data_IF_028527739862
#
_entry.id   IF_028527739862
#
_cell.length_a   1.000
_cell.length_b   1.000
_cell.length_c   1.000
_cell.angle_alpha   90.00
_cell.angle_beta   90.00
_cell.angle_gamma   90.00
#
_symmetry.space_group_name_H-M   'P 1'
#
loop_
_entity.id
_entity.type
_entity.pdbx_description
1 polymer ?
#
# COMPACT_ATOMS: atom_id res chain seq x y z
N UNK A 1 -7.89 31.33 57.70
CA UNK A 1 -9.22 30.31 58.04
C UNK A 1 -9.78 29.99 56.55
N UNK A 2 -9.53 29.42 55.96
CA UNK A 2 -10.36 27.55 56.43
C UNK A 2 -11.46 27.85 55.42
N UNK A 3 -11.64 26.48 54.79
CA UNK A 3 -13.05 26.26 53.65
C UNK A 3 -12.45 26.43 52.58
N UNK A 4 -12.36 25.60 51.17
CA UNK A 4 -12.39 24.06 51.23
C UNK A 4 -11.37 23.36 50.10
N UNK A 5 -10.93 22.36 50.66
CA UNK A 5 -10.28 21.50 49.59
C UNK A 5 -10.92 20.21 50.20
N UNK A 6 -11.92 20.08 49.19
CA UNK A 6 -12.87 19.06 49.38
C UNK A 6 -11.96 18.01 48.22
N UNK A 7 -11.58 16.50 49.33
CA UNK A 7 -11.07 15.62 48.61
C UNK A 7 -12.09 14.60 47.17
N UNK A 8 -10.92 14.89 46.48
CA UNK A 8 -11.17 13.95 45.01
C UNK A 8 -11.21 12.41 46.04
N UNK A 9 -12.46 11.61 45.33
CA UNK A 9 -12.65 10.24 46.06
C UNK A 9 -12.03 9.61 44.70
N UNK A 10 -10.96 8.84 45.70
CA UNK A 10 -10.48 7.33 44.73
C UNK A 10 -11.46 6.42 44.23
N UNK A 11 -11.69 6.36 42.97
CA UNK A 11 -12.37 5.89 42.18
C UNK A 11 -11.34 4.19 42.35
N UNK A 12 -11.85 3.60 43.30
CA UNK A 12 -11.48 2.42 43.90
C UNK A 12 -12.27 1.23 43.13
N UNK A 13 -11.58 0.22 42.23
CA UNK A 13 -12.54 -0.73 41.52
C UNK A 13 -13.27 -0.70 39.65
N UNK A 14 -12.10 -0.37 38.88
CA UNK A 14 -12.27 -1.42 37.90
C UNK A 14 -11.16 -2.39 37.97
N UNK A 15 -12.35 -3.90 37.85
CA UNK A 15 -11.59 -5.29 38.04
C UNK A 15 -10.74 -5.17 36.78
N UNK A 16 -9.45 -5.92 36.91
CA UNK A 16 -9.10 -6.51 35.76
C UNK A 16 -10.05 -6.93 34.46
N UNK A 17 -10.29 -6.30 34.03
CA UNK A 17 -10.77 -6.88 31.97
C UNK A 17 -10.25 -7.39 31.52
N UNK A 18 -10.06 -8.89 31.33
CA UNK A 18 -9.70 -9.35 31.02
C UNK A 18 -9.06 -8.63 29.63
N UNK A 19 -7.94 -8.92 29.30
CA UNK A 19 -6.60 -8.45 27.88
C UNK A 19 -7.90 -8.79 27.48
N UNK A 20 -7.98 -8.26 26.14
CA UNK A 20 -8.89 -9.12 24.66
C UNK A 20 -7.99 -9.94 24.52
N UNK A 21 -6.66 -10.07 24.27
CA UNK A 21 -6.00 -10.98 23.69
C UNK A 21 -5.80 -12.46 25.17
N UNK A 22 -6.88 -12.75 24.89
CA UNK A 22 -6.58 -14.05 25.54
C UNK A 22 -5.57 -15.21 24.75
N UNK A 23 -4.74 -15.51 25.18
CA UNK A 23 -3.83 -16.32 24.42
C UNK A 23 -4.37 -17.71 24.59
N UNK A 24 -4.99 -18.32 23.22
CA UNK A 24 -5.23 -19.64 22.49
C UNK A 24 -4.48 -20.71 23.22
N UNK A 25 -5.35 -21.56 23.89
CA UNK A 25 -4.19 -22.73 24.50
C UNK A 25 -3.58 -23.51 23.46
N UNK A 26 -3.98 -23.77 22.02
CA UNK A 26 -3.31 -24.18 20.79
C UNK A 26 -2.93 -22.55 20.03
N UNK A 27 -1.58 -23.03 19.40
CA UNK A 27 -0.87 -21.99 19.21
C UNK A 27 -1.36 -22.31 17.24
N UNK A 28 -1.66 -20.72 17.11
CA UNK A 28 -2.46 -21.00 15.76
C UNK A 28 -1.75 -20.76 14.79
N UNK A 29 -2.62 -21.57 13.55
CA UNK A 29 -1.71 -21.90 12.00
C UNK A 29 -1.86 -20.52 11.24
N UNK A 30 -0.65 -20.58 9.73
CA UNK A 30 -0.57 -20.20 8.96
C UNK A 30 -1.94 -20.68 7.84
N UNK A 31 -2.85 -19.20 7.31
CA UNK A 31 -3.48 -19.44 6.22
C UNK A 31 -5.15 -19.96 7.65
N UNK A 32 -5.02 -19.68 8.21
CA UNK A 32 -5.96 -20.04 9.35
C UNK A 32 -6.43 -18.78 9.97
N UNK A 33 -8.03 -18.34 10.09
CA UNK A 33 -8.43 -17.23 10.82
C UNK A 33 -7.74 -17.16 12.33
N UNK A 34 -7.54 -16.46 12.74
CA UNK A 34 -7.22 -14.87 12.60
C UNK A 34 -5.77 -14.45 11.43
N UNK A 35 -5.54 -15.17 10.79
CA UNK A 35 -4.18 -15.27 9.84
C UNK A 35 -2.55 -14.51 10.66
N UNK A 36 -2.95 -14.66 11.93
CA UNK A 36 -1.82 -14.12 12.48
C UNK A 36 -0.35 -14.60 11.86
N UNK A 37 -0.09 -16.25 11.48
CA UNK A 37 0.90 -16.37 10.86
C UNK A 37 1.20 -16.23 9.73
N UNK A 38 0.44 -15.70 9.29
CA UNK A 38 0.20 -15.90 8.05
C UNK A 38 -0.85 -16.19 7.04
N UNK A 39 -1.03 -15.27 5.19
CA UNK A 39 -3.03 -15.57 4.89
C UNK A 39 -2.52 -17.42 4.68
N UNK A 40 -1.38 -17.85 3.73
CA UNK A 40 -1.14 -18.99 3.20
C UNK A 40 -0.83 -20.15 4.08
N UNK A 41 -1.39 -21.24 3.73
CA UNK A 41 -0.77 -22.20 4.75
C UNK A 41 1.04 -22.85 4.86
N UNK A 42 1.18 -22.85 3.30
CA UNK A 42 2.59 -22.85 3.32
C UNK A 42 3.92 -21.78 3.02
N UNK A 43 3.43 -20.24 2.83
CA UNK A 43 3.93 -18.75 2.79
C UNK A 43 5.27 -19.38 1.93
N UNK A 44 6.11 -18.82 2.60
CA UNK A 44 7.79 -19.01 1.72
C UNK A 44 8.00 -20.17 1.51
N UNK A 45 7.02 -21.45 1.93
CA UNK A 45 8.32 -22.05 1.68
C UNK A 45 7.26 -23.03 0.26
N UNK A 46 6.28 -22.70 -0.15
CA UNK A 46 5.58 -22.75 -1.63
C UNK A 46 5.97 -21.91 -2.42
N UNK A 47 5.81 -20.09 -2.03
CA UNK A 47 6.18 -19.12 -3.27
C UNK A 47 6.64 -18.06 -2.33
N UNK A 48 8.11 -17.60 -2.69
CA UNK A 48 8.86 -16.42 -1.88
C UNK A 48 7.98 -15.21 -2.21
N UNK A 49 8.16 -14.39 -1.52
CA UNK A 49 7.41 -12.58 -1.68
C UNK A 49 7.76 -12.53 -3.05
N UNK A 50 7.32 -11.28 -3.70
CA UNK A 50 7.24 -10.43 -4.86
C UNK A 50 8.53 -9.59 -5.02
N UNK A 51 9.62 -10.26 -4.99
CA UNK A 51 10.97 -8.54 -5.02
C UNK A 51 10.29 -7.67 -6.18
N UNK A 52 10.23 -6.45 -5.65
CA UNK A 52 9.45 -5.51 -5.98
C UNK A 52 10.58 -4.13 -6.14
N UNK A 53 10.80 -3.61 -7.15
CA UNK A 53 12.27 -2.31 -6.69
C UNK A 53 11.01 -1.21 -7.45
N UNK A 54 11.21 -0.36 -5.91
CA UNK A 54 10.40 1.27 -6.49
C UNK A 54 11.66 1.91 -7.60
N UNK A 55 10.97 2.49 -8.75
CA UNK A 55 12.25 2.50 -9.95
C UNK A 55 11.18 3.50 -10.56
N UNK A 56 11.86 4.68 -11.12
CA UNK A 56 11.61 5.70 -11.78
C UNK A 56 12.66 6.82 -11.61
N UNK A 57 12.77 7.32 -12.61
CA UNK A 57 13.88 8.90 -12.41
C UNK A 57 14.21 9.04 -13.85
N UNK A 58 14.00 10.77 -14.24
CA UNK A 58 13.94 11.13 -15.43
C UNK A 58 13.03 10.78 -16.08
N UNK A 59 13.67 10.76 -17.70
CA UNK A 59 12.32 10.33 -18.61
C UNK A 59 11.82 9.29 -18.58
N UNK A 60 10.69 8.78 -19.99
CA UNK A 60 10.08 7.36 -19.94
C UNK A 60 11.56 6.45 -20.35
N UNK A 61 12.14 7.26 -21.29
CA UNK A 61 13.41 6.39 -22.08
C UNK A 61 14.40 5.98 -20.45
N UNK A 62 14.82 6.19 -19.64
CA UNK A 62 15.61 6.57 -18.61
C UNK A 62 15.10 5.34 -17.88
N UNK A 63 13.57 5.53 -17.73
CA UNK A 63 12.98 4.87 -16.16
C UNK A 63 12.99 3.34 -17.51
N UNK A 64 12.79 3.45 -18.89
CA UNK A 64 12.39 1.63 -19.12
C UNK A 64 13.62 1.05 -19.19
N UNK A 65 15.33 1.90 -19.59
CA UNK A 65 15.82 1.08 -19.69
C UNK A 65 16.16 0.87 -18.24
N UNK A 66 16.10 1.42 -17.08
CA UNK A 66 16.21 0.59 -15.72
C UNK A 66 15.19 -0.69 -15.51
N UNK A 67 14.04 -0.54 -15.90
CA UNK A 67 12.96 -1.82 -15.68
C UNK A 67 13.97 -2.69 -16.47
N UNK A 68 14.03 -2.50 -17.96
CA UNK A 68 14.77 -4.06 -18.76
C UNK A 68 16.26 -4.14 -17.44
N UNK A 69 17.08 -3.45 -17.39
CA UNK A 69 17.93 -3.77 -16.10
C UNK A 69 17.71 -4.89 -15.04
N UNK A 70 16.09 -4.63 -14.45
CA UNK A 70 15.88 -4.88 -13.33
C UNK A 70 15.31 -6.32 -13.54
N UNK A 71 14.62 -6.60 -14.90
CA UNK A 71 14.02 -7.53 -15.59
C UNK A 71 14.94 -8.46 -14.85
N UNK A 72 16.40 -8.22 -16.00
CA UNK A 72 17.37 -8.86 -16.23
C UNK A 72 18.00 -9.48 -15.72
N UNK A 73 17.77 -8.38 -14.13
CA UNK A 73 18.22 -9.43 -12.58
C UNK A 73 17.39 -10.34 -12.13
N UNK A 74 16.43 -10.86 -12.68
CA UNK A 74 15.21 -11.78 -11.51
C UNK A 74 14.54 -11.37 -11.19
N UNK A 75 13.78 -9.64 -11.77
CA UNK A 75 12.65 -9.10 -11.02
C UNK A 75 11.88 -9.48 -11.22
N UNK A 76 10.66 -9.87 -10.90
CA UNK A 76 9.28 -10.15 -11.90
C UNK A 76 8.28 -9.09 -11.60
N UNK A 77 8.62 -8.40 -10.74
CA UNK A 77 7.28 -7.24 -11.38
C UNK A 77 8.25 -5.64 -10.72
N UNK A 78 7.40 -4.61 -11.59
CA UNK A 78 7.56 -3.33 -12.04
C UNK A 78 7.39 -2.92 -10.92
N UNK A 79 7.51 -1.27 -10.41
CA UNK A 79 6.80 -0.13 -9.12
C UNK A 79 7.37 0.82 -9.65
N UNK A 80 6.45 1.64 -10.21
CA UNK A 80 6.79 3.18 -10.71
C UNK A 80 6.64 4.05 -9.84
N UNK A 81 7.57 4.33 -10.07
CA UNK A 81 7.93 6.03 -9.53
C UNK A 81 7.69 7.18 -10.16
N UNK A 82 6.43 7.74 -10.17
CA UNK A 82 5.92 8.94 -11.06
C UNK A 82 6.74 10.26 -10.34
N UNK A 83 6.89 11.60 -11.50
CA UNK A 83 7.50 12.53 -10.63
C UNK A 83 6.50 13.57 -9.92
N UNK A 84 6.74 14.76 -9.13
CA UNK A 84 6.22 15.44 -8.58
C UNK A 84 4.67 16.29 -9.53
N UNK A 85 4.91 16.79 -10.44
CA UNK A 85 4.00 16.88 -11.59
C UNK A 85 3.50 16.33 -12.19
N UNK A 86 3.44 15.24 -12.28
CA UNK A 86 2.32 13.91 -13.13
C UNK A 86 1.85 13.63 -11.62
N UNK A 87 2.82 13.77 -10.28
CA UNK A 87 1.28 13.35 -8.97
C UNK A 87 0.60 14.32 -9.11
N UNK A 88 0.97 15.35 -9.09
CA UNK A 88 -0.19 17.23 -8.84
C UNK A 88 -0.71 17.31 -9.95
N UNK A 89 -1.12 16.12 -10.87
CA UNK A 89 -1.66 16.58 -12.32
C UNK A 89 -1.19 17.17 -13.40
N UNK A 90 0.04 18.14 -13.19
CA UNK A 90 0.76 18.76 -13.77
C UNK A 90 1.13 18.52 -14.80
N UNK A 91 1.14 18.75 -16.40
CA UNK A 91 1.89 18.90 -17.31
C UNK A 91 3.08 19.07 -17.05
N UNK A 92 4.40 18.92 -17.65
CA UNK A 92 5.76 19.44 -17.94
C UNK A 92 6.28 21.04 -17.85
N UNK A 93 5.58 21.29 -18.73
CA UNK A 93 5.38 23.11 -18.80
C UNK A 93 4.93 23.71 -18.36
N UNK A 94 4.10 22.78 -17.08
CA UNK A 94 3.38 23.66 -16.47
C UNK A 94 4.07 24.60 -15.78
N UNK A 95 4.21 26.31 -15.23
CA UNK A 95 5.05 26.94 -14.46
C UNK A 95 4.98 26.72 -13.13
N UNK A 96 4.10 25.42 -12.16
CA UNK A 96 4.49 24.95 -11.17
C UNK A 96 5.10 23.69 -11.20
N UNK A 97 5.22 22.91 -12.44
CA UNK A 97 6.43 21.95 -12.50
C UNK A 97 7.62 22.18 -12.55
N UNK A 98 8.26 23.34 -12.88
CA UNK A 98 10.07 24.63 -12.93
C UNK A 98 10.74 23.44 -11.88
N UNK A 99 11.64 22.89 -12.39
CA UNK A 99 12.51 22.08 -11.13
C UNK A 99 12.18 20.83 -10.81
N UNK A 100 10.96 20.08 -11.29
CA UNK A 100 10.38 19.06 -10.31
C UNK A 100 10.50 17.46 -11.20
N UNK A 101 10.50 18.22 -12.57
CA UNK A 101 10.05 17.29 -13.63
C UNK A 101 11.25 16.48 -13.60
N UNK A 102 10.44 14.71 -13.58
CA UNK A 102 11.82 13.80 -14.08
C UNK A 102 12.54 13.73 -12.95
N UNK A 103 12.48 14.73 -11.37
CA UNK A 103 13.41 14.66 -10.45
C UNK A 103 13.02 12.93 -9.48
N UNK A 104 12.12 13.06 -9.33
CA UNK A 104 12.09 11.90 -7.87
C UNK A 104 10.88 11.05 -8.37
N UNK A 105 11.26 10.71 -9.69
CA UNK A 105 10.29 9.61 -10.77
C UNK A 105 10.30 9.85 -11.92
N UNK A 106 9.30 9.12 -12.77
CA UNK A 106 9.43 9.60 -14.19
C UNK A 106 8.71 10.38 -14.13
N UNK A 107 8.66 11.25 -15.48
CA UNK A 107 7.80 12.53 -15.97
C UNK A 107 6.84 11.82 -17.04
N UNK A 108 5.63 11.84 -16.81
CA UNK A 108 4.38 11.14 -17.87
C UNK A 108 3.47 12.20 -18.05
N UNK A 109 3.62 12.77 -19.35
CA UNK A 109 2.46 13.88 -19.36
C UNK A 109 1.49 13.21 -20.64
N UNK A 110 1.69 12.32 -20.90
CA UNK A 110 0.98 11.51 -22.43
C UNK A 110 1.02 10.39 -22.22
N UNK A 111 0.26 9.47 -23.31
CA UNK A 111 0.22 8.33 -23.78
C UNK A 111 1.84 7.84 -24.46
N UNK A 112 2.30 8.99 -25.21
CA UNK A 112 3.48 8.59 -25.68
C UNK A 112 4.78 8.50 -24.57
N UNK A 113 4.23 8.78 -23.86
CA UNK A 113 5.95 8.80 -22.79
C UNK A 113 5.42 7.51 -21.72
N UNK A 114 4.00 7.03 -21.88
CA UNK A 114 3.88 5.72 -20.91
C UNK A 114 4.46 4.48 -22.50
N UNK A 115 4.06 4.95 -23.27
CA UNK A 115 4.55 3.22 -24.30
C UNK A 115 5.50 3.44 -24.59
N UNK A 116 6.68 4.95 -24.33
CA UNK A 116 7.75 4.70 -24.05
C UNK A 116 8.69 4.07 -23.16
N UNK A 117 7.48 4.67 -21.73
CA UNK A 117 8.26 3.85 -20.55
C UNK A 117 8.10 2.21 -20.37
N UNK A 118 7.09 1.76 -21.44
CA UNK A 118 7.03 0.47 -21.45
C UNK A 118 7.15 -0.46 -22.51
N UNK A 119 7.75 0.59 -23.78
CA UNK A 119 8.54 -0.35 -24.50
C UNK A 119 9.24 -1.30 -24.88
N UNK A 120 8.49 -2.42 -25.23
CA UNK A 120 9.10 -3.92 -25.47
C UNK A 120 9.19 -4.64 -24.08
N UNK A 121 8.35 -4.36 -22.97
CA UNK A 121 7.67 -5.31 -21.91
C UNK A 121 6.29 -5.74 -22.61
N UNK A 122 6.35 -6.81 -22.09
CA UNK A 122 5.04 -7.46 -22.53
C UNK A 122 3.96 -7.19 -20.88
N UNK A 123 2.87 -6.16 -21.19
CA UNK A 123 1.89 -6.04 -19.32
C UNK A 123 1.35 -7.25 -19.23
N UNK A 124 1.15 -8.23 -19.99
CA UNK A 124 0.55 -9.43 -19.58
C UNK A 124 1.24 -10.57 -18.52
N UNK A 125 2.88 -10.21 -18.90
CA UNK A 125 4.42 -11.33 -18.27
C UNK A 125 4.63 -10.30 -17.22
N UNK A 126 4.78 -9.50 -16.51
CA UNK A 126 5.11 -8.85 -15.80
C UNK A 126 4.09 -7.60 -15.13
N UNK A 127 4.05 -8.06 -13.67
CA UNK A 127 2.84 -7.62 -12.53
C UNK A 127 3.12 -6.09 -12.33
N UNK A 128 2.72 -4.69 -12.89
CA UNK A 128 3.26 -3.72 -12.45
C UNK A 128 2.62 -2.90 -11.04
N UNK A 129 3.72 -2.31 -10.26
CA UNK A 129 2.48 -1.25 -8.95
C UNK A 129 2.98 -0.14 -9.68
N UNK A 130 1.70 0.96 -9.44
CA UNK A 130 1.69 2.16 -10.11
C UNK A 130 1.39 2.84 -8.50
N UNK A 131 2.85 4.02 -7.97
CA UNK A 131 2.91 4.79 -6.96
C UNK A 131 2.62 5.66 -7.14
N UNK A 132 0.36 6.30 -7.29
CA UNK A 132 0.29 7.35 -7.73
C UNK A 132 -1.67 7.14 -6.97
N UNK A 133 -1.63 8.03 -7.07
CA UNK A 133 -3.00 8.75 -6.05
C UNK A 133 -3.87 9.81 -7.21
N UNK A 134 -3.92 10.95 -6.41
CA UNK A 134 -4.87 12.03 -6.63
C UNK A 134 -5.03 11.56 -8.83
N UNK A 135 -3.72 11.58 -9.41
CA UNK A 135 -3.88 10.99 -10.66
C UNK A 135 -4.13 9.40 -10.96
N UNK A 136 -4.81 8.55 -10.39
CA UNK A 136 -4.71 7.30 -10.35
C UNK A 136 -5.37 7.22 -11.79
N UNK A 137 -6.61 7.04 -11.66
CA UNK A 137 -7.46 7.29 -12.99
C UNK A 137 -7.05 7.57 -14.76
N UNK A 138 -6.31 8.14 -14.71
CA UNK A 138 -5.83 8.91 -15.81
C UNK A 138 -4.15 8.19 -16.21
N UNK A 139 -3.51 7.67 -14.55
CA UNK A 139 -2.27 6.98 -15.36
C UNK A 139 -2.98 5.53 -15.45
N UNK A 140 -4.11 4.93 -15.15
CA UNK A 140 -4.69 3.73 -15.40
C UNK A 140 -4.86 3.50 -16.22
N UNK A 141 -5.98 5.08 -17.13
CA UNK A 141 -6.27 4.79 -18.15
C UNK A 141 -4.98 4.53 -19.34
N UNK A 142 -3.99 5.12 -19.40
CA UNK A 142 -2.74 4.93 -19.84
C UNK A 142 -2.29 3.88 -20.20
N UNK A 143 -1.83 3.37 -19.10
CA UNK A 143 -1.30 2.02 -18.89
C UNK A 143 -2.89 0.42 -19.72
N UNK A 144 -3.73 1.23 -19.47
CA UNK A 144 -4.56 0.08 -20.16
C UNK A 144 -4.61 0.58 -21.59
N UNK A 145 -4.38 1.49 -22.11
CA UNK A 145 -4.42 1.90 -23.73
C UNK A 145 -2.99 1.58 -24.08
N UNK A 146 -1.90 0.98 -23.39
CA UNK A 146 -0.55 0.70 -23.65
C UNK A 146 -0.99 -0.67 -23.96
N UNK A 147 -1.52 -1.58 -22.96
CA UNK A 147 -1.81 -3.27 -22.90
C UNK A 147 -3.03 -3.38 -23.95
N UNK A 148 -3.78 -2.62 -24.67
CA UNK A 148 -5.05 -2.37 -25.36
C UNK A 148 -4.29 -2.63 -26.89
N UNK A 149 -3.11 -1.85 -26.99
CA UNK A 149 -2.28 -1.43 -27.82
C UNK A 149 -0.95 -2.49 -28.44
N UNK A 150 -1.24 -3.13 -27.09
CA UNK A 150 -0.31 -4.67 -27.16
C UNK A 150 -1.20 -5.85 -27.64
N UNK A 151 -2.36 -5.29 -27.74
CA UNK A 151 -2.84 -7.07 -28.17
C UNK A 151 -3.50 -7.14 -26.82
N UNK A 152 -2.93 -6.92 -25.30
CA UNK A 152 -3.40 -8.02 -24.37
C UNK A 152 -4.32 -8.04 -23.77
N UNK A 153 -5.21 -9.20 -23.78
CA UNK A 153 -6.56 -9.23 -22.34
C UNK A 153 -6.59 -8.49 -21.47
N UNK A 154 -7.37 -7.74 -21.67
CA UNK A 154 -7.82 -6.75 -19.95
C UNK A 154 -7.54 -7.91 -18.57
N UNK A 155 -8.55 -9.07 -18.68
CA UNK A 155 -7.73 -10.04 -17.78
C UNK A 155 -6.65 -10.37 -17.21
N UNK A 156 -5.79 -10.33 -18.74
CA UNK A 156 -4.03 -10.59 -18.22
C UNK A 156 -3.71 -9.40 -17.35
N UNK A 157 -4.05 -8.59 -17.56
CA UNK A 157 -3.27 -7.67 -17.04
C UNK A 157 -3.24 -7.42 -15.48
N UNK A 158 -2.06 -7.46 -14.51
CA UNK A 158 -2.13 -7.86 -13.09
C UNK A 158 -0.83 -6.71 -13.34
N UNK A 159 -1.51 -5.93 -12.04
CA UNK A 159 -1.14 -4.86 -10.91
C UNK A 159 -1.65 -4.32 -9.92
N UNK A 160 -1.36 -2.91 -9.10
CA UNK A 160 -1.73 -2.25 -8.09
C UNK A 160 -1.65 -1.11 -8.71
N UNK A 161 -2.94 -0.02 -8.15
CA UNK A 161 -2.61 1.21 -8.54
C UNK A 161 -2.98 1.94 -6.98
N UNK A 162 -1.89 2.53 -6.31
CA UNK A 162 -1.67 2.92 -5.01
C UNK A 162 -2.94 3.83 -4.52
N UNK A 163 -3.85 4.30 -5.38
CA UNK A 163 -5.11 5.17 -5.09
C UNK A 163 -5.72 5.44 -3.81
N UNK A 164 -4.73 5.69 -3.20
CA UNK A 164 -5.16 5.70 -1.52
C UNK A 164 -5.30 7.29 -0.89
N UNK A 165 -6.07 7.77 -1.48
CA UNK A 165 -6.12 9.44 -1.06
C UNK A 165 -6.05 9.86 0.29
N UNK A 166 -6.62 9.25 1.51
CA UNK A 166 -6.98 9.77 3.00
C UNK A 166 -5.30 9.88 3.21
N UNK A 167 -4.78 8.63 2.94
CA UNK A 167 -3.00 9.53 3.59
C UNK A 167 -2.59 10.29 2.79
N UNK A 168 -3.01 10.74 2.02
CA UNK A 168 -2.49 12.00 1.08
C UNK A 168 -2.86 13.26 1.93
N UNK A 169 -3.65 13.54 2.36
CA UNK A 169 -4.38 14.60 3.15
C UNK A 169 -3.43 14.51 4.62
N UNK A 170 -3.51 13.19 5.50
CA UNK A 170 -2.45 13.14 6.55
C UNK A 170 -1.19 12.92 6.57
N UNK A 171 -0.29 12.58 5.62
CA UNK A 171 1.08 12.08 5.13
C UNK A 171 1.92 13.20 4.00
N UNK A 172 1.50 12.82 2.96
CA UNK A 172 2.37 12.69 1.99
C UNK A 172 2.21 14.04 0.80
N UNK A 173 0.67 14.34 1.28
CA UNK A 173 0.58 16.25 0.72
C UNK A 173 0.20 15.99 -0.90
N UNK A 174 0.38 15.04 -1.55
CA UNK A 174 0.32 14.55 -3.13
C UNK A 174 -1.32 14.91 -3.42
N UNK A 175 -2.45 15.43 -2.99
CA UNK A 175 -3.58 15.40 -3.22
C UNK A 175 -3.95 16.95 -4.05
N UNK A 176 -5.36 16.57 -5.22
CA UNK A 176 -5.72 17.57 -5.46
C UNK A 176 -7.15 18.43 -5.41
N UNK A 177 -7.73 17.17 -5.28
CA UNK A 177 -9.48 17.84 -4.91
C UNK A 177 -9.50 17.36 -3.23
N UNK A 178 -10.70 18.08 -3.10
CA UNK A 178 -11.60 18.02 -1.80
C UNK A 178 -11.44 16.28 -1.63
N UNK A 179 -11.53 16.20 0.02
CA UNK A 179 -11.62 14.62 0.29
C UNK A 179 -12.59 14.22 -0.38
N UNK A 180 -13.78 14.61 -0.24
CA UNK A 180 -15.38 14.06 -1.01
C UNK A 180 -15.09 13.60 -2.68
N UNK A 181 -14.76 14.29 -3.54
CA UNK A 181 -14.29 14.18 -4.49
C UNK A 181 -13.52 13.35 -4.60
N UNK A 182 -12.33 12.91 -4.31
CA UNK A 182 -11.39 12.45 -4.52
C UNK A 182 -11.90 11.23 -3.75
N UNK A 183 -12.47 11.02 -2.46
CA UNK A 183 -12.91 9.52 -2.60
C UNK A 183 -14.34 8.54 -3.47
N UNK A 184 -14.93 9.95 -4.35
CA UNK A 184 -15.58 9.63 -5.08
C UNK A 184 -15.11 9.02 -6.28
N UNK A 185 -13.29 9.28 -6.93
CA UNK A 185 -12.87 8.78 -7.70
C UNK A 185 -12.11 7.91 -7.31
N UNK A 186 -11.64 7.07 -6.21
CA UNK A 186 -11.11 6.01 -5.92
C UNK A 186 -12.34 5.15 -5.69
N UNK A 187 -13.71 5.36 -5.63
CA UNK A 187 -14.41 4.57 -5.53
C UNK A 187 -15.07 3.82 -7.14
N UNK A 188 -15.08 4.62 -7.91
CA UNK A 188 -15.00 4.65 -9.53
C UNK A 188 -14.14 3.74 -10.25
N UNK A 189 -12.79 4.14 -9.75
CA UNK A 189 -11.94 3.46 -10.05
C UNK A 189 -11.65 1.57 -9.91
N UNK A 190 -11.88 1.84 -8.13
CA UNK A 190 -12.84 0.43 -7.94
C UNK A 190 -13.56 -0.32 -8.33
N UNK A 191 -14.93 0.07 -8.59
CA UNK A 191 -15.86 -0.22 -9.65
C UNK A 191 -14.93 -1.05 -10.88
N UNK A 192 -14.66 0.25 -11.53
CA UNK A 192 -13.95 -0.41 -12.98
C UNK A 192 -13.30 -1.42 -13.06
N UNK A 193 -12.10 -1.78 -12.08
CA UNK A 193 -10.99 -2.45 -12.02
C UNK A 193 -12.14 -3.73 -11.46
N UNK A 194 -12.91 -3.68 -10.80
CA UNK A 194 -13.90 -4.75 -10.16
C UNK A 194 -14.72 -5.51 -11.70
N UNK A 195 -14.30 -5.04 -12.74
CA UNK A 195 -15.81 -5.16 -13.88
C UNK A 195 -14.84 -5.70 -15.16
N UNK A 196 -13.38 -4.71 -15.51
CA UNK A 196 -12.86 -4.60 -16.50
C UNK A 196 -11.23 -5.41 -16.56
N UNK A 197 -10.79 -4.72 -15.02
CA UNK A 197 -9.72 -5.52 -14.61
C UNK A 197 -9.37 -6.64 -13.19
N UNK A 198 -10.12 -7.44 -13.59
CA UNK A 198 -10.06 -8.35 -12.41
C UNK A 198 -9.05 -8.71 -11.81
N UNK A 199 -7.86 -9.02 -12.53
CA UNK A 199 -6.85 -9.33 -12.10
C UNK A 199 -5.64 -7.96 -11.34
N UNK A 200 -6.18 -6.70 -11.24
CA UNK A 200 -5.95 -5.34 -10.78
C UNK A 200 -6.47 -5.47 -9.41
N UNK A 201 -5.17 -4.96 -8.39
CA UNK A 201 -5.76 -4.97 -7.36
C UNK A 201 -5.98 -2.72 -6.84
N UNK A 202 -7.19 -2.43 -6.51
CA UNK A 202 -7.53 -0.95 -7.04
C UNK A 202 -7.07 -0.26 -6.24
N UNK A 203 -6.35 -0.61 -5.16
CA UNK A 203 -5.93 0.23 -3.83
C UNK A 203 -5.15 -0.26 -3.20
N UNK A 204 -4.01 0.31 -2.83
CA UNK A 204 -2.84 -0.06 -2.09
C UNK A 204 -2.77 0.88 -0.72
N UNK A 205 -3.80 -0.04 0.54
CA UNK A 205 -4.29 1.08 1.59
C UNK A 205 -2.96 1.27 2.78
N UNK A 206 -2.38 2.53 2.47
CA UNK A 206 -0.79 2.64 2.50
C UNK A 206 -0.54 3.25 4.19
N UNK A 207 0.15 2.49 5.29
CA UNK A 207 0.85 2.94 6.12
C UNK A 207 2.37 3.80 6.51
N UNK A 208 2.94 2.95 5.26
CA UNK A 208 3.79 3.61 4.65
C UNK A 208 4.85 4.83 5.30
N UNK A 209 3.62 6.06 4.39
CA UNK A 209 3.74 7.32 4.61
C UNK A 209 3.54 8.00 5.48
N UNK A 210 2.42 7.45 6.51
CA UNK A 210 2.53 7.52 7.45
C UNK A 210 3.76 7.48 8.37
N UNK A 211 3.68 6.13 8.57
CA UNK A 211 4.98 5.91 9.30
C UNK A 211 6.40 6.82 8.88
N UNK A 212 6.81 7.42 7.62
CA UNK A 212 7.36 7.87 7.50
C UNK A 212 7.50 9.45 7.84
N UNK A 213 6.11 9.77 7.49
CA UNK A 213 5.72 11.29 8.74
C UNK A 213 5.89 10.93 10.18
N UNK A 214 6.73 10.21 10.37
CA UNK A 214 6.65 9.97 11.92
C UNK A 214 5.62 9.36 12.75
N UNK A 215 5.07 8.78 12.61
CA UNK A 215 3.95 7.75 13.28
C UNK A 215 4.95 6.86 14.03
N UNK A 216 4.08 6.62 15.53
CA UNK A 216 4.31 5.05 15.93
C UNK A 216 3.64 4.09 15.07
N UNK A 217 4.24 2.55 15.48
CA UNK A 217 3.83 1.33 14.76
C UNK A 217 2.71 0.92 15.03
N UNK A 218 2.04 1.54 16.27
CA UNK A 218 0.87 1.20 17.04
C UNK A 218 -0.22 2.97 16.38
N UNK A 219 0.17 3.76 15.36
CA UNK A 219 -0.52 4.32 14.56
C UNK A 219 -0.23 4.21 13.06
N UNK A 220 0.60 3.74 12.74
CA UNK A 220 0.97 3.00 12.01
C UNK A 220 -0.72 2.53 11.34
N UNK A 221 -0.78 1.35 11.82
CA UNK A 221 -1.80 0.16 12.01
C UNK A 221 -3.05 1.01 11.89
N UNK A 222 -3.65 1.36 13.18
CA UNK A 222 -4.87 2.08 13.41
C UNK A 222 -5.28 3.33 12.26
N UNK A 223 -4.28 4.21 12.25
CA UNK A 223 -5.01 4.85 10.99
C UNK A 223 -5.23 4.22 9.31
N UNK A 224 -4.50 3.26 9.19
CA UNK A 224 -4.15 2.44 7.87
C UNK A 224 -5.61 1.62 7.91
N UNK A 225 -5.86 0.88 8.73
CA UNK A 225 -7.29 0.18 9.27
C UNK A 225 -8.50 0.76 9.41
N UNK A 226 -8.41 2.13 9.66
CA UNK A 226 -9.41 3.09 9.77
C UNK A 226 -9.84 3.45 8.16
N UNK A 227 -8.33 4.33 7.26
CA UNK A 227 -8.73 4.49 6.32
C UNK A 227 -9.33 2.84 5.51
N UNK A 228 -8.88 1.95 6.13
CA UNK A 228 -9.23 0.82 5.29
C UNK A 228 -10.71 0.75 5.05
N UNK A 229 -11.35 1.04 6.49
CA UNK A 229 -12.66 0.78 6.38
C UNK A 229 -13.39 1.62 6.34
N UNK A 230 -13.34 2.50 6.24
CA UNK A 230 -13.46 4.20 5.22
C UNK A 230 -14.21 3.87 3.79
N UNK A 231 -12.82 2.98 3.07
CA UNK A 231 -12.95 2.35 1.83
C UNK A 231 -14.19 1.27 1.56
N UNK A 232 -13.89 0.31 2.50
CA UNK A 232 -14.95 -0.81 2.45
C UNK A 232 -16.39 -0.24 2.62
N UNK A 233 -16.27 0.77 3.47
CA UNK A 233 -17.87 1.39 3.47
C UNK A 233 -18.38 1.90 2.45
N UNK A 234 -17.55 2.78 1.56
CA UNK A 234 -17.16 3.31 0.48
C UNK A 234 -17.70 2.48 -0.85
N UNK A 235 -17.34 0.95 -0.86
CA UNK A 235 -17.08 0.33 -1.89
C UNK A 235 -18.45 -0.48 -1.42
N UNK A 236 -19.25 -0.41 -0.42
CA UNK A 236 -20.03 -1.22 -0.35
C UNK A 236 -21.51 -0.53 -0.53
N UNK A 237 -21.41 0.96 -0.49
CA UNK A 237 -22.33 2.05 -0.36
C UNK A 237 -22.28 1.87 -2.07
N UNK A 238 -21.80 1.92 -2.87
CA UNK A 238 -21.75 1.84 -4.50
C UNK A 238 -21.93 0.55 -4.79
N UNK A 239 -22.35 -0.29 -4.48
CA UNK A 239 -23.24 -1.66 -4.85
C UNK A 239 -21.98 -2.71 -4.74
N UNK A 240 -20.90 -2.47 -4.54
CA UNK A 240 -19.98 -3.89 -4.83
C UNK A 240 -19.99 -4.73 -4.09
N UNK A 241 -19.81 -6.22 -3.95
CA UNK A 241 -19.84 -7.03 -3.33
C UNK A 241 -18.68 -7.13 -2.04
N UNK A 242 -18.83 -7.75 -0.89
CA UNK A 242 -17.76 -7.55 0.14
C UNK A 242 -16.87 -8.64 -0.58
N UNK A 243 -17.23 -9.74 -0.90
CA UNK A 243 -16.57 -11.12 -1.79
C UNK A 243 -15.48 -10.77 -3.13
N UNK A 244 -16.35 -9.55 -4.22
CA UNK A 244 -15.73 -8.82 -4.92
C UNK A 244 -14.58 -8.55 -4.80
N UNK A 245 -15.31 -7.40 -3.83
CA UNK A 245 -13.65 -6.07 -3.35
C UNK A 245 -12.57 -6.79 -2.45
N UNK A 246 -13.07 -6.60 -1.15
CA UNK A 246 -11.97 -7.40 -0.22
C UNK A 246 -10.64 -8.55 -0.65
N UNK A 247 -10.93 -9.44 -1.93
CA UNK A 247 -9.88 -10.09 -1.83
C UNK A 247 -8.76 -9.53 -2.83
N UNK A 248 -9.29 -8.29 -3.64
CA UNK A 248 -8.69 -7.16 -4.34
C UNK A 248 -7.87 -5.94 -3.52
N UNK A 249 -8.33 -6.05 -2.24
CA UNK A 249 -7.51 -4.59 -1.41
C UNK A 249 -6.26 -5.27 -0.89
N UNK A 250 -5.76 -4.41 -1.09
CA UNK A 250 -4.09 -4.72 -0.50
C UNK A 250 -3.73 -3.38 0.33
N UNK A 251 -2.64 -3.53 0.72
CA UNK A 251 -1.92 -3.10 1.85
C UNK A 251 -0.54 -2.38 1.79
N UNK A 252 -0.20 -1.33 2.16
CA UNK A 252 1.57 -0.89 2.51
C UNK A 252 2.14 -0.92 4.14
N UNK A 253 3.18 -1.27 4.18
CA UNK A 253 3.73 -1.22 5.37
C UNK A 253 4.84 -0.85 5.23
N UNK A 254 5.54 0.25 6.53
CA UNK A 254 7.12 0.28 6.46
C UNK A 254 7.30 -0.72 7.18
N UNK A 255 8.94 -0.74 7.22
CA UNK A 255 9.74 -1.79 7.78
C UNK A 255 11.05 -0.72 8.63
N UNK A 256 10.84 -0.37 10.24
CA UNK A 256 11.87 0.13 10.27
C UNK A 256 12.73 -0.17 11.45
N UNK A 257 13.74 -0.53 11.98
CA UNK A 257 14.76 -0.66 12.61
C UNK A 257 14.97 -1.69 13.82
N UNK A 258 13.50 -1.59 14.86
CA UNK A 258 13.33 -2.59 15.41
C UNK A 258 12.44 -3.74 15.18
N UNK A 259 13.33 -4.88 15.03
CA UNK A 259 12.94 -5.67 14.52
C UNK A 259 11.90 -6.61 14.98
N UNK A 260 12.06 -6.81 16.06
CA UNK A 260 11.03 -7.52 16.25
C UNK A 260 9.02 -6.58 16.84
N UNK A 261 9.32 -5.48 17.02
CA UNK A 261 8.44 -4.73 16.63
C UNK A 261 7.51 -4.47 15.88
N UNK A 262 8.32 -4.24 14.55
CA UNK A 262 8.11 -4.63 12.76
C UNK A 262 7.34 -5.94 12.72
N UNK A 263 8.04 -6.97 13.28
CA UNK A 263 7.27 -8.64 12.80
C UNK A 263 5.94 -8.29 13.80
N UNK A 264 5.70 -7.84 14.94
CA UNK A 264 4.72 -8.22 15.67
C UNK A 264 3.64 -6.80 14.91
N UNK A 265 4.27 -6.24 14.69
CA UNK A 265 3.50 -5.07 13.75
C UNK A 265 2.25 -5.65 12.85
N UNK A 266 3.06 -6.57 12.05
CA UNK A 266 2.12 -7.27 10.59
C UNK A 266 1.77 -8.29 11.17
N UNK A 267 1.36 -8.73 12.36
CA UNK A 267 1.09 -10.42 12.51
C UNK A 267 -0.08 -9.91 13.52
N UNK A 268 -0.23 -8.27 14.14
CA UNK A 268 -1.23 -7.35 14.50
C UNK A 268 -2.29 -6.91 13.45
N UNK A 269 -1.65 -6.22 12.65
CA UNK A 269 -2.61 -5.82 11.24
C UNK A 269 -3.29 -6.77 10.84
N UNK A 270 -2.63 -7.73 10.26
CA UNK A 270 -3.45 -9.02 9.67
C UNK A 270 -4.81 -9.70 11.30
N UNK A 271 -4.06 -10.28 12.27
CA UNK A 271 -5.29 -10.34 13.04
C UNK A 271 -6.12 -9.49 13.40
N UNK A 272 -6.21 -7.96 13.39
CA UNK A 272 -6.97 -7.10 13.91
C UNK A 272 -7.85 -6.82 12.69
N UNK A 273 -7.46 -6.87 11.33
CA UNK A 273 -8.24 -6.64 9.68
C UNK A 273 -8.93 -8.00 9.81
N UNK A 274 -8.55 -9.37 9.98
CA UNK A 274 -9.49 -10.62 9.68
C UNK A 274 -11.10 -10.07 10.74
N UNK A 275 -10.44 -10.06 12.12
CA UNK A 275 -11.12 -9.53 13.16
C UNK A 275 -12.58 -8.48 12.72
N UNK A 276 -11.94 -7.39 12.23
CA UNK A 276 -12.53 -6.44 11.78
C UNK A 276 -13.79 -6.67 11.14
N UNK A 277 -12.80 -7.58 10.09
CA UNK A 277 -13.83 -8.11 8.10
C UNK A 277 -14.95 -8.62 8.82
N UNK A 278 -14.13 -9.82 9.70
CA UNK A 278 -15.38 -10.93 10.07
C UNK A 278 -16.65 -10.40 11.21
N UNK A 279 -16.17 -9.62 12.10
CA UNK A 279 -17.15 -8.85 12.77
C UNK A 279 -18.50 -8.22 12.47
N UNK A 280 -17.61 -6.86 11.47
CA UNK A 280 -18.15 -5.94 11.23
C UNK A 280 -19.05 -5.76 9.78
N UNK A 281 -18.91 -7.25 9.23
CA UNK A 281 -19.16 -6.87 7.34
C UNK A 281 -19.42 -8.76 7.32
N UNK A 282 -19.32 -9.50 8.42
CA UNK A 282 -19.67 -11.13 7.90
C UNK A 282 -18.89 -11.91 7.25
N UNK A 283 -17.61 -11.13 6.69
CA UNK A 283 -16.99 -11.52 5.78
C UNK A 283 -16.37 -13.17 5.47
N UNK A 284 -15.86 -13.41 4.85
CA UNK A 284 -15.47 -15.06 4.48
C UNK A 284 -14.33 -15.01 4.66
N UNK A 285 -13.74 -16.16 4.99
CA UNK A 285 -12.19 -15.82 5.69
C UNK A 285 -11.32 -15.70 4.26
N UNK A 286 -11.71 -15.63 3.35
CA UNK A 286 -10.87 -15.16 1.83
C UNK A 286 -11.05 -13.67 1.85
N UNK A 287 -12.23 -13.04 2.18
CA UNK A 287 -12.53 -11.16 2.22
C UNK A 287 -11.97 -10.89 3.64
N UNK A 288 -11.26 -11.84 4.90
CA UNK A 288 -10.50 -11.52 5.66
C UNK A 288 -8.92 -11.18 5.49
N UNK A 289 -8.16 -11.66 4.27
CA UNK A 289 -7.32 -11.39 4.01
C UNK A 289 -6.63 -10.31 4.04
N UNK A 290 -5.66 -9.86 4.86
CA UNK A 290 -4.40 -8.06 4.55
C UNK A 290 -3.35 -8.84 3.67
N UNK A 291 -3.45 -8.81 2.48
CA UNK A 291 -2.37 -8.79 1.65
C UNK A 291 -1.83 -7.79 1.79
N UNK A 292 -0.11 -7.51 2.09
CA UNK A 292 0.47 -6.28 2.29
C UNK A 292 1.59 -6.09 1.20
N UNK A 293 1.85 -5.26 0.66
CA UNK A 293 3.71 -4.49 -0.05
C UNK A 293 4.23 -4.41 1.68
N UNK A 294 5.63 -4.41 1.67
CA UNK A 294 6.40 -3.63 2.84
C UNK A 294 7.49 -2.80 1.59
N UNK A 295 7.82 -1.56 2.88
CA UNK A 295 9.38 -0.86 2.03
C UNK A 295 9.83 -0.49 3.61
N UNK A 296 11.27 -0.81 3.48
CA UNK A 296 12.39 -0.65 4.13
C UNK A 296 12.37 1.22 4.73
N UNK A 297 12.03 1.36 5.47
CA UNK A 297 11.77 2.76 6.38
C UNK A 297 12.96 4.43 5.96
N UNK A 298 13.01 4.61 4.67
CA UNK A 298 13.43 5.81 4.25
C UNK A 298 14.09 6.46 5.34
N UNK A 299 13.33 7.02 5.79
CA UNK A 299 13.51 7.85 7.24
C UNK A 299 14.74 7.82 8.27
N UNK A 300 15.03 6.56 8.32
CA UNK A 300 16.14 5.85 9.32
C UNK A 300 17.53 6.03 8.56
N UNK A 301 17.81 6.09 7.30
CA UNK A 301 18.98 5.98 6.45
C UNK A 301 19.70 6.97 6.61
N UNK A 302 20.89 6.64 6.70
CA UNK A 302 21.99 8.34 6.59
C UNK A 302 22.68 8.46 5.78
N UNK A 303 22.75 9.52 5.47
CA UNK A 303 23.86 10.56 4.54
C UNK A 303 24.99 10.03 5.17
N UNK A 304 25.34 10.67 6.22
CA UNK A 304 26.68 10.18 6.95
C UNK A 304 26.72 8.19 6.71
N UNK A 305 27.96 8.36 6.41
CA UNK A 305 28.65 6.50 6.78
C UNK A 305 27.55 5.66 5.98
N UNK A 306 26.89 6.48 4.70
CA UNK A 306 25.86 5.40 3.48
C UNK A 306 26.41 3.81 3.42
N UNK A 307 27.44 2.83 4.06
CA UNK A 307 27.33 2.15 3.82
C UNK A 307 26.90 1.12 5.29
N UNK A 308 26.83 2.24 6.08
CA UNK A 308 25.54 1.40 7.48
C UNK A 308 24.14 1.02 7.05
N UNK A 309 23.68 1.96 6.01
CA UNK A 309 22.67 1.95 5.84
C UNK A 309 22.38 -0.04 4.96
N UNK A 310 23.39 -0.48 4.56
CA UNK A 310 22.94 -1.88 4.02
C UNK A 310 22.63 -2.46 5.19
N UNK A 311 23.02 -2.65 5.81
CA UNK A 311 23.54 -3.48 7.50
C UNK A 311 21.30 -2.77 8.15
N UNK A 312 21.40 -1.96 8.05
CA UNK A 312 20.20 -1.07 8.26
C UNK A 312 18.59 -2.24 7.27
N UNK A 313 18.53 -2.23 6.16
CA UNK A 313 18.22 -2.13 5.05
C UNK A 313 18.05 -4.08 5.35
N UNK A 314 18.70 -4.76 5.68
CA UNK A 314 19.35 -5.87 6.02
C UNK A 314 18.07 -6.49 7.33
N UNK A 315 18.22 -5.72 8.36
CA UNK A 315 17.36 -5.82 8.93
C UNK A 315 15.94 -5.39 9.13
N UNK A 316 16.19 -4.74 8.21
CA UNK A 316 14.38 -4.01 7.78
C UNK A 316 14.25 -5.37 7.16
N UNK A 317 14.49 -5.39 6.14
CA UNK A 317 14.16 -6.86 5.04
C UNK A 317 13.80 -7.91 5.62
N UNK A 318 15.08 -8.06 6.58
CA UNK A 318 14.34 -9.48 7.45
C UNK A 318 13.25 -9.50 8.43
N UNK A 319 13.05 -8.08 9.02
CA UNK A 319 11.88 -8.10 9.72
C UNK A 319 10.43 -8.03 9.11
N UNK A 320 10.66 -7.53 7.73
CA UNK A 320 10.01 -7.88 6.99
C UNK A 320 8.92 -9.30 6.13
N UNK A 321 10.38 -10.21 6.16
CA UNK A 321 10.09 -11.35 5.69
C UNK A 321 9.20 -12.25 6.50
N UNK A 322 10.00 -12.21 7.92
CA UNK A 322 9.94 -12.85 9.93
C UNK A 322 8.20 -12.14 9.41
N UNK A 323 7.55 -11.30 9.55
CA UNK A 323 6.29 -10.43 9.43
C UNK A 323 5.69 -11.38 8.84
N UNK A 324 5.98 -12.06 7.75
CA UNK A 324 4.63 -13.02 6.62
C UNK A 324 4.08 -12.22 5.67
#
# INVERSE_FOLDING_TARGET
>A
VKDEYKSTETVKGMGEEESPVSASKHPEEPGVFPFTRGIHPKMYQERHWTIRQYAGFGTAEDTNRRYRYLLDQGTSGLSVAFDLPTQMGFDSDHPMAMGEVGRVGVAIDSIEDMRTLFAGISLDEVSTSMTINSTAAILLAMYIAVADEQEIPRVSVSGTIQNDILKEYVARGTYIYPVEESLGLVTDLAEFCAVELPSWNPISISGYHIREAGSTASQEIAFTLANGIEYVDRFLGSGMTLEAIAPRLSFFFAAQNNLFEEIAKFRVARRIWAQLMKTSYGASDRACWLRFHTQTAGSTLTAQQPLNNAVRVTVQAMAAVLGG
#
